data_IF_800846866194
#
_entry.id   IF_800846866194
#
_cell.length_a   1.000
_cell.length_b   1.000
_cell.length_c   1.000
_cell.angle_alpha   90.00
_cell.angle_beta   90.00
_cell.angle_gamma   90.00
#
_symmetry.space_group_name_H-M   'P 1'
#
loop_
_entity.id
_entity.type
_entity.pdbx_description
1 polymer ?
#
# COMPACT_ATOMS: atom_id res chain seq x y z
N UNK A 1 14.00 -2.19 -6.70
CA UNK A 1 13.32 -0.89 -7.08
C UNK A 1 13.77 -1.01 -8.69
N UNK A 2 14.58 -0.83 -9.06
CA UNK A 2 15.06 -1.08 -10.17
C UNK A 2 14.80 -1.67 -11.38
N UNK A 3 14.61 -2.84 -11.01
CA UNK A 3 14.03 -4.48 -11.99
C UNK A 3 12.64 -4.04 -11.95
N UNK A 4 11.83 -3.29 -10.85
CA UNK A 4 10.62 -3.19 -11.12
C UNK A 4 10.37 -2.17 -11.99
N UNK A 5 10.85 -0.99 -11.96
CA UNK A 5 10.33 0.10 -13.41
C UNK A 5 11.06 -0.44 -14.40
N UNK A 6 11.77 -1.14 -14.60
CA UNK A 6 12.40 -2.22 -15.96
C UNK A 6 11.14 -2.83 -16.63
N UNK A 7 10.65 -3.71 -15.56
CA UNK A 7 9.56 -4.10 -16.24
C UNK A 7 8.75 -3.81 -16.27
N UNK A 8 7.89 -2.56 -15.36
CA UNK A 8 7.11 -2.02 -15.48
C UNK A 8 7.12 -0.75 -17.01
N UNK A 9 8.43 -0.34 -17.55
CA UNK A 9 8.85 0.18 -18.95
C UNK A 9 8.45 -0.86 -20.24
N UNK A 10 8.77 -1.83 -20.22
CA UNK A 10 8.46 -2.93 -21.19
C UNK A 10 7.33 -3.11 -21.00
N UNK A 11 6.67 -2.90 -20.21
CA UNK A 11 4.50 -3.22 -20.35
C UNK A 11 3.97 -2.42 -20.92
N UNK A 12 5.08 -1.21 -20.55
CA UNK A 12 4.08 0.12 -20.48
C UNK A 12 4.68 1.49 -21.44
N UNK A 13 5.08 1.07 -21.66
CA UNK A 13 6.12 2.19 -22.31
C UNK A 13 6.75 3.43 -21.46
N UNK A 14 6.46 3.07 -20.34
CA UNK A 14 6.54 4.52 -19.60
C UNK A 14 7.20 4.20 -18.47
N UNK A 15 8.60 4.57 -18.17
CA UNK A 15 9.66 4.26 -17.21
C UNK A 15 9.45 4.96 -15.79
N UNK A 16 8.48 5.14 -15.19
CA UNK A 16 8.04 6.31 -14.16
C UNK A 16 7.13 5.47 -12.94
N UNK A 17 7.34 5.18 -12.53
CA UNK A 17 6.44 5.35 -10.84
C UNK A 17 6.43 6.38 -10.08
N UNK A 18 5.28 6.37 -9.10
CA UNK A 18 5.18 7.77 -8.19
C UNK A 18 5.43 6.52 -6.84
N UNK A 19 6.63 7.15 -6.09
CA UNK A 19 6.97 6.63 -4.49
C UNK A 19 6.66 7.34 -3.26
N UNK A 20 5.74 7.38 -2.94
CA UNK A 20 5.19 8.32 -1.56
C UNK A 20 4.77 7.26 -0.45
N UNK A 21 5.14 7.75 1.09
CA UNK A 21 5.24 6.79 1.66
C UNK A 21 3.67 6.08 2.11
N UNK A 22 4.27 4.54 2.26
CA UNK A 22 3.27 3.70 2.75
C UNK A 22 2.25 4.06 4.37
N UNK A 23 1.58 5.36 4.37
CA UNK A 23 0.84 5.52 5.43
C UNK A 23 -0.31 6.49 4.86
N UNK A 24 -1.36 6.29 5.99
CA UNK A 24 -2.17 7.47 6.28
C UNK A 24 -1.66 8.71 6.64
N UNK A 25 -2.27 9.64 6.31
CA UNK A 25 -2.38 11.58 6.94
C UNK A 25 -2.09 11.12 7.80
N UNK A 26 -1.60 11.89 9.12
CA UNK A 26 -1.26 11.40 10.11
C UNK A 26 -0.49 10.70 11.13
N UNK A 27 -0.25 9.43 10.41
CA UNK A 27 0.34 8.46 10.73
C UNK A 27 1.81 8.26 10.33
N UNK A 28 2.51 7.63 11.12
CA UNK A 28 4.33 6.96 10.84
C UNK A 28 3.72 6.28 9.47
N UNK A 29 5.31 6.05 8.87
CA UNK A 29 5.60 5.00 7.62
C UNK A 29 5.30 3.70 8.78
N UNK A 30 4.45 2.64 7.74
CA UNK A 30 4.43 0.98 8.49
C UNK A 30 5.89 0.46 8.09
N UNK A 31 6.11 -0.12 9.64
CA UNK A 31 7.16 -1.34 9.81
C UNK A 31 6.78 -2.46 10.12
N UNK A 32 5.59 -2.61 10.02
CA UNK A 32 5.25 -4.01 10.06
C UNK A 32 4.54 -4.62 9.35
N UNK A 33 4.67 -5.83 9.24
CA UNK A 33 3.58 -6.77 7.64
C UNK A 33 2.37 -6.48 8.10
N UNK A 34 1.91 -6.14 9.68
CA UNK A 34 0.31 -6.25 10.18
C UNK A 34 0.41 -4.92 10.15
N UNK A 35 0.80 -3.80 10.34
CA UNK A 35 0.74 -2.44 9.94
C UNK A 35 0.76 -2.46 8.45
N UNK A 36 1.28 -2.76 7.53
CA UNK A 36 1.19 -2.65 6.28
C UNK A 36 -0.36 -3.33 5.66
N UNK A 37 -0.75 -4.75 6.41
CA UNK A 37 -1.96 -5.01 5.86
C UNK A 37 -3.10 -3.92 6.90
N UNK A 38 -3.34 -3.67 7.98
CA UNK A 38 -4.17 -2.49 8.31
C UNK A 38 -4.11 -1.51 7.40
N UNK A 39 -2.90 -1.06 7.21
CA UNK A 39 -2.92 0.18 6.12
C UNK A 39 -3.46 -0.19 4.95
N UNK A 40 -3.30 -1.04 4.01
CA UNK A 40 -4.39 -1.35 2.81
C UNK A 40 -5.66 -1.49 3.04
N UNK A 41 -5.88 -1.90 4.02
CA UNK A 41 -7.30 -3.09 4.74
C UNK A 41 -8.32 -1.35 4.92
N UNK A 42 -7.77 -0.61 5.46
CA UNK A 42 -8.26 0.73 5.28
C UNK A 42 -8.02 2.07 4.69
N UNK A 43 -7.62 2.03 3.31
CA UNK A 43 -7.15 2.97 2.47
C UNK A 43 -7.64 2.30 0.96
N UNK A 44 -8.17 3.53 0.16
CA UNK A 44 -8.44 2.45 -1.22
C UNK A 44 -7.55 1.94 -1.93
N UNK A 45 -6.54 1.30 -1.87
CA UNK A 45 -5.48 1.16 -2.55
C UNK A 45 -6.16 -0.61 -2.81
N UNK A 46 -5.81 -0.59 -4.05
CA UNK A 46 -6.50 -2.17 -4.57
C UNK A 46 -5.60 -3.25 -4.47
N UNK A 47 -3.70 -3.42 -4.45
CA UNK A 47 -3.56 -4.52 -3.96
C UNK A 47 -1.90 -4.08 -2.74
N UNK A 48 -1.67 -4.85 -2.39
CA UNK A 48 -0.75 -5.22 -1.36
C UNK A 48 0.12 -6.49 -1.97
N UNK A 49 1.46 -5.70 -1.95
CA UNK A 49 2.53 -6.56 -2.02
C UNK A 49 3.69 -6.75 -0.84
N UNK A 50 3.92 -8.04 -0.15
CA UNK A 50 4.65 -7.71 0.55
C UNK A 50 5.51 -9.04 0.17
N UNK A 51 7.14 -8.80 0.14
CA UNK A 51 8.28 -9.51 -0.67
C UNK A 51 7.25 -10.73 -1.50
N UNK A 52 6.89 -12.14 -1.13
CA UNK A 52 6.21 -13.07 -1.94
C UNK A 52 5.19 -13.36 -1.64
N UNK A 53 4.68 -12.51 -0.93
CA UNK A 53 3.06 -12.01 -0.88
C UNK A 53 2.25 -11.11 -1.58
N UNK A 54 1.26 -11.82 -2.45
CA UNK A 54 0.29 -10.85 -3.06
C UNK A 54 -1.04 -10.96 -3.11
N UNK A 55 -1.40 -9.65 -2.42
CA UNK A 55 -2.83 -9.87 -1.65
C UNK A 55 -4.07 -8.56 -2.64
N UNK A 56 -5.13 -9.00 -2.76
CA UNK A 56 -5.86 -8.07 -3.76
C UNK A 56 -7.39 -7.78 -3.25
N UNK A 57 -7.55 -6.40 -2.77
CA UNK A 57 -8.26 -6.09 -1.45
C UNK A 57 -9.80 -6.64 -1.99
N UNK A 58 -9.81 -7.02 -3.01
CA UNK A 58 -11.34 -7.90 -3.49
C UNK A 58 -11.50 -9.10 -2.90
N UNK A 59 -10.58 -9.95 -2.55
CA UNK A 59 -9.97 -11.48 -1.61
C UNK A 59 -10.08 -11.11 -0.61
N UNK A 60 -9.85 -10.19 0.32
CA UNK A 60 -9.87 -10.07 1.70
C UNK A 60 -11.32 -10.17 2.21
N UNK A 61 -11.34 -10.72 3.41
CA UNK A 61 -13.16 -11.57 3.61
C UNK A 61 -13.36 -10.60 5.05
N UNK A 62 -12.25 -9.55 5.44
CA UNK A 62 -12.40 -8.41 6.67
C UNK A 62 -12.78 -7.68 6.16
N UNK A 63 -13.58 -7.03 7.38
CA UNK A 63 -14.54 -5.55 6.81
C UNK A 63 -13.70 -5.04 6.71
N UNK A 64 -13.69 -3.78 5.74
CA UNK A 64 -12.54 -2.44 6.09
C UNK A 64 -12.88 -1.46 7.31
N UNK A 65 -12.09 -1.71 7.91
CA UNK A 65 -12.03 -0.76 9.37
C UNK A 65 -11.24 0.40 8.55
N UNK A 66 -12.91 1.37 9.11
CA UNK A 66 -12.06 2.46 8.94
C UNK A 66 -11.09 3.02 9.93
N UNK A 67 -10.36 3.78 9.05
CA UNK A 67 -9.26 4.35 9.97
C UNK A 67 -9.96 5.71 10.73
N UNK A 68 -9.99 5.55 11.99
CA UNK A 68 -10.90 6.85 13.08
C UNK A 68 -9.32 6.97 13.88
N UNK A 69 -8.64 8.03 13.29
CA UNK A 69 -8.61 8.85 14.21
C UNK A 69 -7.39 9.06 15.55
N UNK A 70 -6.95 8.22 15.66
CA UNK A 70 -5.92 8.03 16.67
C UNK A 70 -5.09 9.11 16.33
N UNK A 71 -4.42 9.47 15.54
CA UNK A 71 -3.30 10.90 15.19
C UNK A 71 -3.94 11.97 14.87
N UNK A 72 -4.77 12.59 15.79
CA UNK A 72 -5.08 14.12 15.07
C UNK A 72 -3.80 14.81 14.56
N UNK A 73 -4.70 15.03 13.41
CA UNK A 73 -3.80 16.53 13.01
C UNK A 73 -3.80 17.78 13.39
N UNK A 74 -3.01 18.19 13.93
CA UNK A 74 -2.71 19.80 14.35
C UNK A 74 -2.98 20.32 13.43
#
# INVERSE_FOLDING_TARGET
YHALISRFYEKTGCPVIVNTSFNVRGEPIVESPADAFRCFMGTELDVLVIENCYLEKTKQTVERSRYEGAFALD
#
